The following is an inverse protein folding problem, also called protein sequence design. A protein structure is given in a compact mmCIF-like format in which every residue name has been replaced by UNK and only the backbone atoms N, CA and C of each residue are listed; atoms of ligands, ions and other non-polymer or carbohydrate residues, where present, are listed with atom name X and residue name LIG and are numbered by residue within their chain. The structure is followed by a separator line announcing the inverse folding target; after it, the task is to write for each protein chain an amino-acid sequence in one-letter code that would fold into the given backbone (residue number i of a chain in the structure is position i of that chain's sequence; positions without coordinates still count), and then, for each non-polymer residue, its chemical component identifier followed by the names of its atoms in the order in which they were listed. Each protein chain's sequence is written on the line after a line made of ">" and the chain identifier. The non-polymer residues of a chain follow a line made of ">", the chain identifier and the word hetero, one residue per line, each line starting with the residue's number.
data_IF_698410801526
#
_entry.id   IF_698410801526
#
_cell.length_a   1.000
_cell.length_b   1.000
_cell.length_c   1.000
_cell.angle_alpha   90.00
_cell.angle_beta   90.00
_cell.angle_gamma   90.00
#
_symmetry.space_group_name_H-M   'P 1'
#
loop_
_entity.id
_entity.type
_entity.pdbx_description
1 polymer ?
#
# COMPACT_ATOMS: atom_id res chain seq x y z
N UNK A 1 -11.44 2.02 20.24
CA UNK A 1 -12.40 3.35 19.89
C UNK A 1 -12.78 2.11 18.10
N UNK A 2 -12.49 1.93 17.41
CA UNK A 2 -13.44 0.82 16.14
C UNK A 2 -13.91 -0.41 16.89
N UNK A 3 -13.45 -0.60 18.12
CA UNK A 3 -14.27 -1.46 18.55
C UNK A 3 -14.98 -1.43 19.69
N UNK A 4 -14.65 -0.42 20.39
CA UNK A 4 -15.68 0.60 21.43
C UNK A 4 -17.22 0.84 21.28
N UNK A 5 -18.44 0.66 22.22
CA UNK A 5 -19.24 1.05 21.86
C UNK A 5 -20.48 1.90 21.05
N UNK A 6 -19.31 2.68 20.93
CA UNK A 6 -19.78 4.23 20.59
C UNK A 6 -19.03 4.31 19.16
N UNK A 7 -18.93 3.61 18.62
CA UNK A 7 -18.08 2.83 17.07
C UNK A 7 -19.17 2.49 15.93
N UNK A 8 -20.15 2.30 16.05
CA UNK A 8 -21.60 2.41 15.18
C UNK A 8 -22.29 3.80 15.13
N UNK A 9 -22.42 4.26 16.15
CA UNK A 9 -22.90 5.74 16.04
C UNK A 9 -21.78 6.81 15.29
N UNK A 10 -20.87 6.58 15.81
CA UNK A 10 -19.25 7.27 14.73
C UNK A 10 -19.57 7.08 13.68
N UNK A 11 -19.63 5.26 12.98
CA UNK A 11 -19.72 4.78 11.64
C UNK A 11 -20.65 5.14 10.90
N UNK A 12 -21.80 5.47 11.49
CA UNK A 12 -23.22 5.39 10.75
C UNK A 12 -23.60 7.03 10.34
N UNK A 13 -22.48 7.92 11.23
CA UNK A 13 -22.87 9.44 10.73
C UNK A 13 -21.50 10.04 10.10
N UNK A 14 -20.23 9.04 9.94
CA UNK A 14 -18.77 9.40 9.54
C UNK A 14 -19.27 8.92 7.74
N UNK A 15 -18.58 10.19 7.54
CA UNK A 15 -18.87 10.92 5.86
C UNK A 15 -18.05 9.77 4.96
N UNK A 16 -19.16 9.36 3.62
CA UNK A 16 -18.66 8.74 3.13
C UNK A 16 -17.51 8.79 1.40
N UNK A 17 -17.27 10.17 1.24
CA UNK A 17 -16.28 11.31 0.53
C UNK A 17 -15.87 12.30 1.40
N UNK A 18 -14.59 12.55 1.04
CA UNK A 18 -13.76 13.78 2.02
C UNK A 18 -13.55 14.85 0.90
N UNK A 19 -12.88 15.73 1.10
CA UNK A 19 -12.74 17.03 0.28
C UNK A 19 -11.49 17.80 1.10
N UNK A 20 -10.10 18.29 0.44
CA UNK A 20 -8.79 18.82 1.15
C UNK A 20 -8.46 17.69 1.88
N UNK A 21 -7.40 17.50 3.23
CA UNK A 21 -6.69 17.15 3.43
C UNK A 21 -6.45 17.20 4.79
N UNK A 22 -6.97 15.76 5.49
CA UNK A 22 -7.02 15.53 6.87
C UNK A 22 -5.75 15.40 7.70
N UNK A 23 -5.36 16.49 8.25
CA UNK A 23 -4.39 15.88 9.04
C UNK A 23 -4.71 14.97 10.09
N UNK A 24 -4.17 13.47 10.23
CA UNK A 24 -4.29 12.34 11.01
C UNK A 24 -3.19 12.19 11.98
N UNK A 25 -2.65 13.14 12.63
CA UNK A 25 -1.23 12.91 13.67
C UNK A 25 -1.48 12.19 14.82
N UNK A 26 -2.47 11.53 15.37
CA UNK A 26 -2.66 11.05 16.53
C UNK A 26 -2.55 9.25 16.40
N UNK A 27 -2.61 8.68 17.04
CA UNK A 27 -2.52 7.64 16.71
C UNK A 27 -3.94 6.80 17.33
N UNK A 28 -5.05 7.93 17.95
CA UNK A 28 -6.70 7.64 17.94
C UNK A 28 -7.21 8.21 16.75
N UNK A 29 -6.36 8.92 15.68
CA UNK A 29 -7.06 9.26 14.28
C UNK A 29 -7.01 8.25 13.06
N UNK A 30 -5.84 6.91 13.36
CA UNK A 30 -5.73 5.93 12.78
C UNK A 30 -7.49 4.97 12.81
N UNK A 31 -7.95 5.14 13.93
CA UNK A 31 -9.44 4.74 14.23
C UNK A 31 -10.32 5.17 13.90
N UNK A 32 -9.85 6.45 13.17
CA UNK A 32 -11.40 6.96 12.77
C UNK A 32 -12.40 6.14 11.72
N UNK A 33 -13.65 6.32 11.53
CA UNK A 33 -14.75 5.53 10.78
C UNK A 33 -14.29 5.61 9.29
N UNK A 34 -13.63 6.82 8.48
CA UNK A 34 -12.94 6.35 7.35
C UNK A 34 -11.86 5.17 6.68
N UNK A 35 -10.90 5.61 7.71
CA UNK A 35 -10.10 4.50 7.71
C UNK A 35 -10.14 3.25 8.36
N UNK A 36 -10.88 2.72 9.16
CA UNK A 36 -11.59 1.75 9.19
C UNK A 36 -12.18 1.10 8.43
N UNK A 37 -13.24 1.89 8.16
CA UNK A 37 -14.53 1.64 6.58
C UNK A 37 -13.58 1.32 5.39
N UNK A 38 -12.00 2.28 4.80
CA UNK A 38 -11.70 1.59 3.92
C UNK A 38 -10.87 0.63 4.08
N UNK A 39 -10.60 -0.11 5.28
CA UNK A 39 -9.59 -1.38 5.22
C UNK A 39 -10.32 -2.58 5.43
N UNK A 40 -12.02 -2.25 6.19
CA UNK A 40 -13.16 -3.43 5.89
C UNK A 40 -13.55 -3.56 4.76
N UNK A 41 -13.96 -2.47 3.68
CA UNK A 41 -13.82 -2.54 2.35
C UNK A 41 -12.98 -3.07 1.31
N UNK A 42 -11.87 -2.85 1.69
CA UNK A 42 -10.43 -3.56 0.88
C UNK A 42 -10.47 -4.99 0.96
N UNK A 43 -10.95 -5.48 2.69
CA UNK A 43 -10.81 -6.77 2.80
C UNK A 43 -12.28 -7.63 2.15
N UNK A 44 -12.97 -7.04 2.42
CA UNK A 44 -14.54 -7.66 1.91
C UNK A 44 -14.83 -7.43 0.71
N UNK A 45 -14.29 -6.36 -0.25
CA UNK A 45 -15.18 -5.93 -1.88
C UNK A 45 -13.68 -5.82 -2.81
N UNK A 46 -12.72 -5.55 -2.09
CA UNK A 46 -12.00 -5.39 -3.54
C UNK A 46 -11.41 -6.66 -3.69
N UNK A 47 -11.01 -6.55 -5.48
CA UNK A 47 -10.68 -7.66 -6.09
C UNK A 47 -9.71 -7.21 -7.04
N UNK A 48 -8.46 -7.20 -7.20
CA UNK A 48 -7.19 -7.04 -8.12
C UNK A 48 -8.28 -7.00 -9.80
N UNK A 49 -7.87 -6.24 -10.97
CA UNK A 49 -8.29 -5.68 -11.33
C UNK A 49 -8.09 -7.22 -12.78
N UNK A 50 -8.72 -7.31 -13.79
CA UNK A 50 -8.72 -8.51 -14.37
C UNK A 50 -7.51 -8.09 -15.27
N UNK A 51 -6.44 -9.45 -15.94
CA UNK A 51 -4.89 -8.96 -16.24
C UNK A 51 -4.06 -8.33 -15.35
N UNK A 52 -3.92 -8.54 -14.32
CA UNK A 52 -2.95 -7.97 -13.72
C UNK A 52 -2.42 -9.21 -13.00
N UNK A 53 -1.39 -9.60 -13.95
CA UNK A 53 -0.79 -11.05 -13.70
C UNK A 53 0.64 -10.67 -12.55
N UNK A 54 1.49 -9.36 -12.37
CA UNK A 54 2.07 -9.39 -11.64
C UNK A 54 2.03 -8.59 -10.44
N UNK A 55 2.20 -8.65 -9.06
CA UNK A 55 2.23 -7.87 -7.57
C UNK A 55 3.54 -7.16 -7.86
N UNK A 56 3.32 -5.78 -7.64
CA UNK A 56 4.64 -4.78 -7.12
C UNK A 56 3.99 -3.69 -6.09
N UNK A 57 4.84 -4.14 -4.94
CA UNK A 57 4.73 -4.02 -3.33
C UNK A 57 5.68 -2.34 -3.63
N UNK A 58 5.29 -1.25 -3.33
CA UNK A 58 6.17 0.16 -3.07
C UNK A 58 5.63 0.57 -1.89
N UNK A 59 6.76 1.38 -1.47
CA UNK A 59 6.51 2.08 -0.46
C UNK A 59 5.29 3.17 -0.39
N UNK A 60 4.71 4.04 0.42
CA UNK A 60 3.76 5.23 0.39
C UNK A 60 4.42 6.32 0.13
N UNK A 61 3.88 7.31 -0.21
CA UNK A 61 4.20 8.94 -0.15
C UNK A 61 3.93 9.66 0.35
N UNK A 62 4.43 10.79 0.63
CA UNK A 62 3.64 12.49 1.08
C UNK A 62 3.00 12.73 0.31
N UNK A 63 3.32 12.81 -0.76
CA UNK A 63 2.04 13.26 -1.74
C UNK A 63 1.29 12.37 -2.23
N UNK A 64 -0.13 12.36 -2.01
CA UNK A 64 -1.16 11.70 -2.72
C UNK A 64 -2.06 12.47 -3.97
N UNK A 65 -2.21 11.65 -4.80
CA UNK A 65 -2.26 10.21 -4.85
C UNK A 65 -1.01 10.19 -4.92
N UNK A 66 -0.44 8.81 -4.69
CA UNK A 66 0.89 8.52 -4.61
C UNK A 66 1.38 8.45 -6.17
N UNK A 67 0.64 8.18 -7.13
CA UNK A 67 1.07 7.83 -8.23
C UNK A 67 1.78 9.08 -8.85
N UNK A 68 1.38 10.43 -8.33
CA UNK A 68 1.99 11.60 -8.59
C UNK A 68 3.15 11.89 -7.81
N UNK A 69 3.65 11.77 -6.94
CA UNK A 69 4.84 11.66 -6.02
C UNK A 69 5.82 11.53 -6.88
N UNK A 70 7.42 12.14 -6.73
CA UNK A 70 8.29 12.25 -7.44
C UNK A 70 8.66 10.62 -7.39
N UNK A 71 8.60 10.15 -6.24
CA UNK A 71 9.39 8.69 -5.89
C UNK A 71 8.70 7.52 -6.85
N UNK A 72 7.21 7.76 -6.76
CA UNK A 72 6.36 6.65 -7.73
C UNK A 72 6.23 7.10 -8.90
N UNK A 73 6.75 8.32 -9.67
CA UNK A 73 6.69 8.86 -11.08
C UNK A 73 8.20 8.14 -11.36
N UNK A 74 9.02 8.07 -10.74
CA UNK A 74 10.33 7.35 -11.20
C UNK A 74 10.16 5.77 -11.06
N UNK A 75 9.52 5.33 -10.16
CA UNK A 75 9.13 3.82 -9.87
C UNK A 75 8.28 3.36 -11.62
N UNK A 76 7.22 4.28 -11.46
CA UNK A 76 6.43 4.03 -12.84
C UNK A 76 6.99 4.12 -14.31
N UNK A 77 7.82 5.39 -14.18
CA UNK A 77 8.66 5.42 -15.48
C UNK A 77 9.21 3.90 -16.08
N UNK A 78 10.13 3.43 -14.69
CA UNK A 78 11.25 2.18 -14.79
C UNK A 78 10.14 1.69 -15.61
N UNK A 79 9.16 1.10 -14.98
CA UNK A 79 7.80 0.03 -15.36
C UNK A 79 7.45 0.52 -16.67
N UNK A 80 7.44 1.34 -17.16
CA UNK A 80 6.54 2.06 -18.77
C UNK A 80 7.77 2.00 -19.67
N UNK A 81 9.12 1.69 -19.31
CA UNK A 81 10.51 1.81 -20.61
C UNK A 81 10.20 0.19 -20.53
N UNK A 82 9.88 -0.85 -19.74
CA UNK A 82 10.14 -2.48 -19.44
C UNK A 82 8.51 -2.88 -20.76
N UNK A 83 7.71 -1.83 -20.66
CA UNK A 83 6.37 -2.05 -21.10
C UNK A 83 5.77 -3.19 -20.75
N UNK A 84 5.86 -3.50 -19.19
CA UNK A 84 4.63 -4.33 -18.60
C UNK A 84 4.09 -3.64 -17.45
N UNK A 85 4.04 -2.54 -17.66
CA UNK A 85 3.41 -1.76 -16.96
C UNK A 85 1.62 -1.73 -16.75
N UNK A 86 1.25 -2.69 -18.19
CA UNK A 86 -0.23 -2.81 -17.87
C UNK A 86 -0.86 -4.14 -17.04
N UNK A 87 0.18 -4.99 -17.11
CA UNK A 87 0.19 -6.49 -16.51
C UNK A 87 0.27 -6.31 -14.90
N UNK A 88 1.08 -4.78 -14.33
CA UNK A 88 1.43 -4.83 -13.01
C UNK A 88 0.25 -4.36 -12.41
N UNK A 89 0.36 -4.68 -11.11
CA UNK A 89 -0.74 -4.55 -9.98
C UNK A 89 -0.04 -3.75 -9.22
N UNK A 90 0.11 -2.41 -9.30
CA UNK A 90 1.47 -1.78 -8.19
C UNK A 90 0.31 -1.45 -7.07
N UNK A 91 1.06 -1.79 -5.57
CA UNK A 91 0.47 -1.59 -4.55
C UNK A 91 1.30 -0.46 -3.51
N UNK A 92 0.87 0.20 -3.13
CA UNK A 92 1.50 0.62 -1.78
C UNK A 92 0.85 0.61 -0.13
N UNK A 93 1.99 -0.17 0.14
CA UNK A 93 2.20 -0.02 1.64
C UNK A 93 1.74 0.97 2.37
N UNK A 94 1.26 1.05 3.58
CA UNK A 94 0.97 2.39 3.99
C UNK A 94 0.37 2.09 5.59
N UNK A 95 0.50 2.88 6.52
CA UNK A 95 -0.48 3.29 7.53
C UNK A 95 -1.45 4.70 7.24
N UNK A 96 -2.20 4.79 7.86
CA UNK A 96 -3.20 3.64 8.55
C UNK A 96 -3.74 2.88 7.33
N UNK A 97 -4.12 2.63 6.21
CA UNK A 97 -4.86 2.16 5.61
C UNK A 97 -4.30 1.01 4.53
N UNK A 98 -3.32 0.03 5.67
CA UNK A 98 -2.72 -0.99 5.14
C UNK A 98 -2.02 -1.35 3.81
N UNK A 99 -2.89 -1.38 2.73
CA UNK A 99 -2.29 -1.25 1.31
C UNK A 99 -3.49 -0.88 0.74
N UNK A 100 -2.83 0.10 -0.53
CA UNK A 100 -3.88 1.60 -1.31
C UNK A 100 -3.21 1.11 -2.56
N UNK A 101 -3.93 0.21 -3.22
CA UNK A 101 -3.95 -0.14 -5.31
C UNK A 101 -3.61 1.25 -5.46
N UNK A 102 -3.44 1.28 -6.92
CA UNK A 102 -3.64 2.34 -7.68
C UNK A 102 -4.79 2.86 -8.17
N UNK A 103 -5.78 1.74 -8.21
CA UNK A 103 -6.99 1.64 -8.64
C UNK A 103 -8.01 2.79 -7.75
N UNK A 104 -7.49 2.37 -6.13
CA UNK A 104 -8.06 2.77 -5.16
C UNK A 104 -7.45 4.55 -4.77
N UNK A 105 -6.33 5.08 -5.29
CA UNK A 105 -5.53 6.04 -4.62
C UNK A 105 -6.06 7.19 -4.74
N UNK A 106 -6.88 7.10 -5.40
CA UNK A 106 -7.69 8.33 -5.23
C UNK A 106 -9.49 8.55 -4.66
N UNK A 107 -9.29 7.21 -4.24
CA UNK A 107 -10.97 7.33 -3.19
C UNK A 107 -10.08 7.82 -1.59
N UNK A 108 -11.47 8.26 -1.62
CA UNK A 108 -11.36 9.01 -0.13
C UNK A 108 -11.16 7.46 1.15
N UNK A 109 -10.68 7.31 1.67
CA UNK A 109 -9.58 8.56 2.38
C UNK A 109 -8.78 8.29 1.79
N UNK A 110 -7.93 7.47 1.15
CA UNK A 110 -6.67 7.29 0.06
C UNK A 110 -5.75 8.57 -0.01
N UNK A 111 -6.71 9.23 -1.24
CA UNK A 111 -6.25 10.94 -1.85
C UNK A 111 -6.13 11.93 -0.22
N UNK A 112 -6.83 11.86 0.58
CA UNK A 112 -7.16 13.08 1.31
C UNK A 112 -6.67 12.51 2.75
N UNK A 113 -5.60 11.80 3.23
CA UNK A 113 -5.41 11.94 4.45
C UNK A 113 -3.96 12.35 4.43
N UNK A 114 -3.27 13.10 5.61
CA UNK A 114 -1.78 13.36 6.16
C UNK A 114 -1.47 13.08 7.51
N UNK A 115 -0.38 12.10 7.57
CA UNK A 115 0.06 11.74 8.60
C UNK A 115 1.77 11.96 8.60
N UNK A 116 2.12 12.15 10.36
CA UNK A 116 3.63 12.36 10.10
C UNK A 116 3.92 10.78 9.89
N UNK A 117 5.04 10.70 8.93
CA UNK A 117 6.08 9.60 8.29
C UNK A 117 7.15 9.74 9.24
N UNK A 118 7.00 8.34 10.33
CA UNK A 118 8.30 8.56 11.06
C UNK A 118 9.21 7.12 10.65
N UNK A 119 8.95 6.53 10.02
CA UNK A 119 9.65 5.00 9.48
C UNK A 119 9.45 3.96 10.50
N UNK A 120 8.74 4.24 11.78
CA UNK A 120 8.56 3.38 12.69
C UNK A 120 7.18 2.65 12.58
N UNK A 121 7.06 1.31 12.24
CA UNK A 121 5.77 0.65 12.38
C UNK A 121 5.05 -0.07 13.29
N UNK A 122 4.71 0.71 14.69
CA UNK A 122 3.89 -0.35 15.42
C UNK A 122 2.93 -1.60 15.17
N UNK A 123 2.72 -2.24 16.02
CA UNK A 123 1.99 -3.59 15.98
C UNK A 123 0.82 -3.49 14.92
N UNK A 124 0.05 -2.76 15.73
CA UNK A 124 -1.49 -2.66 14.52
C UNK A 124 -1.04 -1.77 13.49
N UNK A 125 -0.15 -1.71 13.11
CA UNK A 125 -0.14 -0.97 11.81
C UNK A 125 0.81 -1.94 10.55
N UNK A 126 0.88 -2.63 11.40
CA UNK A 126 2.12 -3.75 10.78
C UNK A 126 0.82 -5.04 10.44
N UNK A 127 0.12 -4.94 11.76
CA UNK A 127 -1.54 -5.98 11.61
C UNK A 127 -1.95 -5.64 10.25
N UNK A 128 -2.02 -4.54 9.88
CA UNK A 128 -3.52 -3.86 8.84
C UNK A 128 -2.53 -4.13 7.39
N UNK A 129 -1.11 -4.04 7.47
CA UNK A 129 -0.48 -4.33 5.70
C UNK A 129 -0.52 -6.04 5.84
N UNK A 130 -0.18 -6.82 7.22
CA UNK A 130 0.10 -8.12 6.70
C UNK A 130 -1.61 -8.34 6.57
N UNK A 131 -2.80 -7.75 7.20
CA UNK A 131 -3.95 -8.37 6.34
C UNK A 131 -4.31 -8.39 5.25
N UNK A 132 -4.05 -6.93 4.49
CA UNK A 132 -4.30 -6.16 3.34
C UNK A 132 -3.53 -7.11 2.52
N UNK A 133 -2.22 -7.55 2.36
CA UNK A 133 -1.68 -8.04 1.60
C UNK A 133 -2.08 -10.05 1.71
N UNK A 134 -2.35 -10.35 2.82
CA UNK A 134 -2.81 -11.49 2.60
C UNK A 134 -3.97 -12.13 1.93
N UNK A 135 -4.84 -10.63 1.89
CA UNK A 135 -6.13 -10.83 1.20
C UNK A 135 -5.89 -10.70 0.14
N UNK A 136 -5.13 -9.77 -0.51
CA UNK A 136 -4.58 -9.42 -2.08
C UNK A 136 -3.89 -10.69 -2.96
N UNK A 137 -2.83 -11.57 -2.12
CA UNK A 137 -2.09 -12.77 -2.36
C UNK A 137 -3.52 -13.75 -2.15
N UNK A 138 -4.09 -13.95 -1.21
CA UNK A 138 -5.27 -15.22 -1.59
C UNK A 138 -6.47 -15.13 -2.12
N UNK A 139 -6.35 -13.53 -2.81
CA UNK A 139 -7.72 -13.13 -3.71
C UNK A 139 -7.00 -13.14 -4.89
N UNK A 140 -5.99 -13.30 -5.53
CA UNK A 140 -5.52 -13.00 -6.52
C UNK A 140 -5.04 -14.13 -6.87
N UNK A 141 -4.15 -14.92 -8.14
CA UNK A 141 -3.13 -15.90 -8.46
C UNK A 141 -2.51 -14.72 -9.39
N UNK A 142 -1.25 -14.32 -8.82
CA UNK A 142 -0.44 -13.45 -9.44
C UNK A 142 0.65 -14.71 -10.03
N UNK A 143 1.47 -14.52 -10.55
CA UNK A 143 2.61 -15.43 -11.22
C UNK A 143 3.82 -15.08 -10.87
N UNK A 144 4.13 -13.47 -10.32
CA UNK A 144 5.23 -13.09 -9.69
C UNK A 144 4.81 -11.75 -8.59
N UNK A 145 5.33 -11.74 -7.35
CA UNK A 145 5.14 -10.91 -6.50
C UNK A 145 6.84 -9.89 -6.35
N UNK A 146 6.97 -8.96 -6.44
CA UNK A 146 7.66 -7.50 -6.66
C UNK A 146 7.48 -7.30 -5.29
N UNK A 147 8.63 -7.57 -4.39
CA UNK A 147 9.05 -6.49 -3.49
C UNK A 147 10.04 -5.32 -3.49
N UNK A 148 9.25 -3.99 -3.21
CA UNK A 148 10.45 -2.94 -3.47
C UNK A 148 10.32 -1.90 -2.22
N UNK A 149 10.43 -2.02 -1.06
CA UNK A 149 10.18 -1.30 0.19
C UNK A 149 11.49 -1.15 0.47
N UNK A 150 11.56 0.09 1.77
CA UNK A 150 13.01 -0.28 2.32
C UNK A 150 12.92 -1.32 2.79
N UNK A 151 13.99 -1.52 3.52
CA UNK A 151 15.29 -3.00 4.34
C UNK A 151 13.76 -3.20 5.61
N UNK A 152 13.74 -2.15 6.24
CA UNK A 152 13.09 -2.05 7.12
C UNK A 152 11.91 -2.45 7.65
N UNK A 153 10.67 -2.51 6.08
CA UNK A 153 9.69 -3.17 6.24
C UNK A 153 9.54 -4.04 5.57
N UNK A 154 10.63 -4.50 4.61
CA UNK A 154 10.67 -6.04 4.00
C UNK A 154 10.53 -7.55 4.89
N UNK A 155 11.03 -7.02 6.04
CA UNK A 155 11.78 -7.85 7.01
C UNK A 155 10.69 -8.42 7.85
N UNK A 156 9.88 -7.62 8.13
CA UNK A 156 8.43 -8.55 8.33
C UNK A 156 7.12 -8.84 7.39
N UNK A 157 6.68 -7.69 6.19
CA UNK A 157 6.36 -8.02 5.18
C UNK A 157 6.43 -9.55 4.23
N UNK A 158 7.61 -10.07 4.50
CA UNK A 158 7.49 -11.47 4.45
C UNK A 158 6.61 -12.64 4.87
N UNK A 159 6.24 -11.94 6.02
CA UNK A 159 5.35 -13.22 7.00
C UNK A 159 3.72 -13.17 6.15
N UNK A 160 3.34 -12.51 5.18
CA UNK A 160 1.78 -12.40 4.87
C UNK A 160 2.15 -12.84 3.35
N UNK A 161 3.66 -13.45 3.02
CA UNK A 161 3.78 -13.65 2.02
C UNK A 161 3.95 -14.93 1.27
N UNK A 162 3.68 -15.79 0.21
CA UNK A 162 4.34 -16.91 0.01
C UNK A 162 5.68 -17.30 0.04
N UNK A 163 6.12 -18.61 0.77
CA UNK A 163 7.61 -18.85 0.71
C UNK A 163 8.05 -19.66 -0.63
N UNK A 164 8.26 -18.67 -1.93
CA UNK A 164 8.47 -19.68 -2.91
C UNK A 164 9.69 -18.43 -3.80
N UNK A 165 9.87 -19.25 -5.39
CA UNK A 165 10.53 -18.62 -6.28
C UNK A 165 10.08 -16.95 -6.75
N UNK A 166 8.93 -17.39 -6.60
CA UNK A 166 7.34 -15.95 -7.19
C UNK A 166 7.72 -15.24 -6.52
N UNK A 167 8.49 -14.91 -5.40
CA UNK A 167 8.90 -13.48 -4.50
C UNK A 167 9.74 -13.28 -4.56
N UNK A 168 10.11 -11.90 -5.70
CA UNK A 168 11.47 -11.18 -5.90
C UNK A 168 11.68 -9.91 -5.09
N UNK A 169 13.01 -9.35 -4.37
CA UNK A 169 12.98 -8.70 -3.92
C UNK A 169 14.10 -7.57 -4.60
N UNK A 170 13.67 -6.18 -4.77
CA UNK A 170 14.21 -5.73 -5.61
C UNK A 170 14.81 -4.32 -5.55
N UNK A 171 14.35 -3.75 -3.93
CA UNK A 171 15.33 -2.36 -3.55
C UNK A 171 16.39 -3.50 -2.83
N UNK A 172 17.57 -2.54 -3.39
CA UNK A 172 18.95 -3.03 -3.04
C UNK A 172 19.13 -1.69 -1.75
N UNK A 173 19.30 -2.28 -0.38
CA UNK A 173 20.46 -1.70 0.79
C UNK A 173 19.36 -0.63 1.23
N UNK A 174 20.06 0.27 2.15
CA UNK A 174 19.61 1.16 2.74
C UNK A 174 19.18 2.99 2.41
N UNK A 175 20.19 2.13 1.25
CA UNK A 175 20.08 3.97 0.25
C UNK A 175 18.55 4.24 -0.43
N UNK A 176 18.04 3.26 -0.31
CA UNK A 176 16.39 4.04 -0.53
C UNK A 176 15.83 3.33 -1.73
N UNK A 177 14.63 3.51 -1.84
CA UNK A 177 13.90 3.05 -3.62
C UNK A 177 14.08 3.48 -4.41
N UNK A 178 14.58 4.33 -4.42
CA UNK A 178 14.29 5.05 -5.53
C UNK A 178 16.36 5.59 -6.26
N UNK A 179 17.32 4.80 -5.47
CA UNK A 179 18.10 5.23 -6.72
C UNK A 179 18.38 4.40 -7.52
N UNK A 180 19.51 4.48 -8.05
CA UNK A 180 20.14 3.95 -9.34
C UNK A 180 20.16 2.76 -9.54
N UNK A 181 20.38 1.78 -8.13
CA UNK A 181 20.65 0.55 -8.04
C UNK A 181 19.34 0.14 -7.81
N UNK A 182 18.18 0.92 -7.14
CA UNK A 182 17.39 -0.24 -7.05
C UNK A 182 16.36 -0.14 -7.45
N UNK A 183 16.27 0.86 -8.92
CA UNK A 183 15.28 1.45 -10.05
C UNK A 183 16.09 0.31 -10.91
N UNK A 184 17.24 0.17 -11.61
CA UNK A 184 18.20 -1.20 -12.10
C UNK A 184 17.60 -2.48 -11.77
N UNK A 185 17.58 -2.72 -10.37
CA UNK A 185 17.72 -3.95 -9.54
C UNK A 185 16.02 -4.60 -10.23
N UNK A 186 14.77 -3.32 -9.91
CA UNK A 186 13.58 -3.47 -10.34
C UNK A 186 13.68 -3.48 -11.81
N UNK A 187 14.13 -3.06 -12.91
CA UNK A 187 14.18 -2.86 -14.40
C UNK A 187 14.55 -4.86 -14.99
N UNK A 188 15.45 -4.70 -13.83
CA UNK A 188 15.69 -6.48 -14.05
C UNK A 188 14.94 -7.38 -13.72
N UNK A 189 14.64 -7.55 -13.03
CA UNK A 189 13.05 -8.51 -12.14
C UNK A 189 12.02 -8.62 -13.06
N UNK A 190 11.80 -7.23 -13.88
CA UNK A 190 10.60 -7.23 -14.56
C UNK A 190 10.52 -7.14 -15.86
#
# INVERSE_FOLDING_TARGET
>A
YAEGEGYPFLEEHAPVVGSGIHPYGTKEAQYRPEMERFRRRFLSRYRAPPGKELLLLVPCSKTKPYSRSPSHRRILRTLSEGGRLPAIHVVSLTSPLGAVPQELERVFPAAHYDIPVTGNWDGEERIWVLNALRHLVGGHAYQGIFVHLPREEMDWVREALPTGPEVVWTAEGDEGVTTAASLRSLARAL
#
